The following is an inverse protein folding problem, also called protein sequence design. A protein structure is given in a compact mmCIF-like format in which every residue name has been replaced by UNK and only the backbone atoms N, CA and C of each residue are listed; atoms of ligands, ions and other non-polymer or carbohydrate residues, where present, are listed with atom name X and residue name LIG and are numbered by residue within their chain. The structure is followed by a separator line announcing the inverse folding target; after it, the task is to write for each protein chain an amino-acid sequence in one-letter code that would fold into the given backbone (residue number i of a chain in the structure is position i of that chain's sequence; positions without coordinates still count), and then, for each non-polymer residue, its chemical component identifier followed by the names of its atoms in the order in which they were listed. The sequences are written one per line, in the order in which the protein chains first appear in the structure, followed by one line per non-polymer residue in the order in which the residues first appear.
data_IF_363466345420
#
_entry.id   IF_363466345420
#
_cell.length_a   1.000
_cell.length_b   1.000
_cell.length_c   1.000
_cell.angle_alpha   90.00
_cell.angle_beta   90.00
_cell.angle_gamma   90.00
#
_symmetry.space_group_name_H-M   'P 1'
#
loop_
_entity.id
_entity.type
_entity.pdbx_description
1 polymer ?
#
# COMPACT_ATOMS: atom_id res chain seq x y z
N UNK A 1 24.81 -7.22 16.67
CA UNK A 1 24.12 -5.51 17.20
C UNK A 1 24.59 -4.96 17.31
N UNK A 2 24.97 -3.77 16.46
CA UNK A 2 25.34 -2.38 16.15
C UNK A 2 24.81 -1.57 17.06
N UNK A 3 25.60 -0.87 17.77
CA UNK A 3 25.20 -0.06 18.65
C UNK A 3 24.82 1.29 17.70
N UNK A 4 23.77 2.07 18.50
CA UNK A 4 23.05 3.50 17.72
C UNK A 4 24.42 4.30 17.84
N UNK A 5 24.26 5.11 16.37
CA UNK A 5 25.44 5.97 16.56
C UNK A 5 24.67 7.18 16.92
N UNK A 6 25.41 8.13 17.88
CA UNK A 6 24.50 8.90 18.48
C UNK A 6 25.08 10.08 17.25
N UNK A 7 23.69 10.69 16.72
CA UNK A 7 23.73 11.90 15.71
C UNK A 7 23.66 11.13 14.34
N UNK A 8 22.86 10.37 14.05
CA UNK A 8 22.98 9.91 12.74
C UNK A 8 21.72 10.64 11.83
N UNK A 9 20.85 10.75 12.68
CA UNK A 9 19.68 11.52 12.17
C UNK A 9 19.81 13.24 12.42
N UNK A 10 19.71 14.24 11.16
CA UNK A 10 19.73 15.63 11.76
C UNK A 10 18.47 16.54 12.20
N UNK A 11 18.86 16.87 13.34
CA UNK A 11 18.00 18.02 14.21
C UNK A 11 17.10 18.88 13.26
N UNK A 12 15.33 19.31 13.24
CA UNK A 12 15.06 19.94 11.77
C UNK A 12 14.17 20.65 13.01
N UNK A 13 14.32 21.93 12.36
CA UNK A 13 13.33 23.02 13.24
C UNK A 13 12.12 22.73 12.84
N UNK A 14 11.20 22.58 13.74
CA UNK A 14 9.77 22.31 14.33
C UNK A 14 9.32 23.76 14.56
N UNK A 15 9.24 24.70 14.36
CA UNK A 15 8.70 25.90 14.38
C UNK A 15 7.54 26.09 13.49
N UNK A 16 7.81 26.08 12.23
CA UNK A 16 6.60 26.08 10.85
C UNK A 16 5.43 25.00 11.38
N UNK A 17 5.55 24.20 12.31
CA UNK A 17 4.37 23.08 12.77
C UNK A 17 3.70 23.77 14.41
N UNK A 18 4.37 24.59 15.04
CA UNK A 18 3.68 25.02 16.38
C UNK A 18 2.59 25.62 16.09
N UNK A 19 1.69 25.36 16.89
CA UNK A 19 0.39 25.73 16.77
C UNK A 19 -0.23 25.46 15.51
N UNK A 20 -0.21 24.24 14.57
CA UNK A 20 -0.95 23.50 13.68
C UNK A 20 -0.60 21.84 14.14
N UNK A 21 -0.21 21.42 14.97
CA UNK A 21 -0.33 20.28 15.59
C UNK A 21 -0.24 20.41 16.70
N UNK A 22 -0.81 18.83 17.71
CA UNK A 22 -0.96 19.21 19.24
C UNK A 22 0.64 19.05 19.49
N UNK A 23 0.93 20.14 20.79
CA UNK A 23 2.16 20.10 21.41
C UNK A 23 3.29 18.74 21.61
N UNK A 24 2.20 17.72 22.59
CA UNK A 24 2.80 16.62 23.05
C UNK A 24 3.39 16.15 21.29
N UNK A 25 3.25 16.17 20.14
CA UNK A 25 4.24 15.19 18.82
C UNK A 25 5.26 16.35 18.59
N UNK A 26 5.19 17.26 19.23
CA UNK A 26 6.28 18.12 19.08
C UNK A 26 7.32 18.38 20.05
N UNK A 27 6.71 17.70 21.43
CA UNK A 27 7.49 17.77 22.74
C UNK A 27 8.49 16.64 22.38
N UNK A 28 7.38 15.39 22.28
CA UNK A 28 8.00 14.16 21.98
C UNK A 28 9.40 13.92 21.02
N UNK A 29 9.44 14.54 20.08
CA UNK A 29 10.80 14.74 18.88
C UNK A 29 11.71 15.69 19.79
N UNK A 30 11.32 16.24 20.52
CA UNK A 30 12.77 17.34 20.88
C UNK A 30 13.18 16.54 22.31
N UNK A 31 12.46 15.56 23.07
CA UNK A 31 13.05 15.24 23.94
C UNK A 31 14.18 13.74 23.43
N UNK A 32 13.99 13.50 22.03
CA UNK A 32 14.18 12.04 21.20
C UNK A 32 14.44 12.68 19.69
N UNK A 33 14.93 13.60 19.11
CA UNK A 33 15.26 13.60 17.77
C UNK A 33 15.92 12.73 16.64
N UNK A 34 16.67 11.68 17.44
CA UNK A 34 17.55 10.74 16.89
C UNK A 34 16.00 9.46 16.61
N UNK A 35 15.25 9.25 17.38
CA UNK A 35 13.51 8.58 17.24
C UNK A 35 13.51 8.83 15.91
N UNK A 36 13.42 7.62 14.77
CA UNK A 36 13.03 7.30 13.52
C UNK A 36 11.32 7.41 12.78
N UNK A 37 10.99 6.33 14.39
CA UNK A 37 9.83 6.68 14.27
C UNK A 37 9.01 8.05 14.24
N UNK A 38 9.39 8.55 15.36
CA UNK A 38 9.12 10.31 15.53
C UNK A 38 9.25 11.20 14.40
N UNK A 39 10.53 11.07 13.90
CA UNK A 39 11.28 11.48 12.56
C UNK A 39 10.12 11.28 11.69
N UNK A 40 9.93 10.26 11.22
CA UNK A 40 8.88 9.38 10.40
C UNK A 40 7.62 10.31 10.26
N UNK A 41 6.90 10.41 11.45
CA UNK A 41 5.67 10.88 11.70
C UNK A 41 5.91 12.44 11.68
N UNK A 42 6.69 13.29 12.16
CA UNK A 42 7.30 14.71 11.64
C UNK A 42 7.16 14.95 10.53
N UNK A 43 8.16 14.46 9.32
CA UNK A 43 8.14 14.62 7.88
C UNK A 43 6.63 14.43 7.45
N UNK A 44 6.30 13.40 8.05
CA UNK A 44 4.47 13.20 7.14
C UNK A 44 3.28 14.43 8.07
N UNK A 45 3.94 15.14 9.30
CA UNK A 45 3.40 16.97 9.41
C UNK A 45 3.66 17.62 8.99
N UNK A 46 4.92 17.85 8.35
CA UNK A 46 5.93 18.54 7.68
C UNK A 46 4.97 18.57 6.47
N UNK A 47 4.89 17.35 5.55
CA UNK A 47 4.06 17.45 4.35
C UNK A 47 2.83 17.80 4.52
N UNK A 48 2.04 17.64 5.08
CA UNK A 48 0.76 18.00 5.33
C UNK A 48 -0.06 19.43 5.96
N UNK A 49 0.72 20.39 6.48
CA UNK A 49 0.86 21.17 7.57
C UNK A 49 1.95 22.21 7.63
N UNK A 50 3.37 21.76 7.56
CA UNK A 50 3.90 22.24 7.58
C UNK A 50 5.20 23.02 6.22
N UNK A 51 6.57 22.97 5.83
CA UNK A 51 7.01 23.19 4.50
C UNK A 51 7.35 21.15 4.12
N UNK A 52 6.62 21.22 2.85
CA UNK A 52 7.09 20.47 2.25
C UNK A 52 7.57 19.71 1.91
N UNK A 53 9.25 20.71 1.32
CA UNK A 53 10.32 20.34 0.95
C UNK A 53 10.71 19.90 2.53
N UNK A 54 10.73 19.96 3.73
CA UNK A 54 11.03 19.95 4.37
C UNK A 54 10.99 18.24 5.36
N UNK A 55 9.52 17.99 4.77
CA UNK A 55 8.79 16.97 4.86
C UNK A 55 9.81 15.55 4.12
N UNK A 56 10.13 16.10 2.96
CA UNK A 56 10.66 15.39 1.94
C UNK A 56 12.32 14.86 2.21
N UNK A 57 12.58 16.23 2.87
CA UNK A 57 14.07 15.94 3.08
C UNK A 57 14.66 15.25 4.49
N UNK A 58 13.23 15.43 5.35
CA UNK A 58 13.75 14.09 6.70
C UNK A 58 13.43 12.61 6.07
N UNK A 59 12.34 12.28 5.03
CA UNK A 59 11.94 11.12 4.41
C UNK A 59 13.41 10.83 3.52
N UNK A 60 14.11 11.71 3.20
CA UNK A 60 15.53 11.33 2.44
C UNK A 60 16.20 11.06 3.20
N UNK A 61 16.42 11.62 4.74
CA UNK A 61 17.59 11.32 5.52
C UNK A 61 17.16 9.76 6.15
N UNK A 62 16.23 9.98 6.92
CA UNK A 62 15.55 8.31 7.16
C UNK A 62 16.20 7.42 6.20
N UNK A 63 15.95 7.07 4.73
CA UNK A 63 16.03 6.30 3.87
C UNK A 63 17.87 6.56 3.68
N UNK A 64 18.40 7.24 3.94
CA UNK A 64 19.61 6.81 3.57
C UNK A 64 20.56 6.49 5.08
N UNK A 65 19.86 6.95 5.95
CA UNK A 65 20.66 6.25 7.05
C UNK A 65 19.94 5.56 8.24
N UNK A 66 19.27 4.63 7.19
CA UNK A 66 18.48 3.77 8.41
C UNK A 66 19.26 2.72 8.77
N UNK A 67 19.27 1.59 9.53
CA UNK A 67 20.08 -0.01 9.63
C UNK A 67 18.95 -0.58 8.90
N UNK A 68 18.87 -0.68 7.49
CA UNK A 68 18.78 -1.75 6.49
C UNK A 68 19.36 -3.33 6.17
N UNK A 69 18.92 -4.00 7.64
CA UNK A 69 19.25 -5.70 7.96
C UNK A 69 18.18 -6.52 8.70
N UNK A 70 18.30 -7.87 8.50
CA UNK A 70 17.32 -8.59 8.80
C UNK A 70 16.98 -8.87 10.36
N UNK A 71 17.99 -8.33 11.07
CA UNK A 71 17.55 -8.40 12.61
C UNK A 71 17.13 -6.90 12.98
N UNK A 72 16.73 -6.13 12.14
CA UNK A 72 16.07 -4.70 12.65
C UNK A 72 15.02 -4.14 11.45
N UNK A 73 14.07 -5.43 12.06
CA UNK A 73 12.34 -4.95 11.27
C UNK A 73 11.87 -3.63 11.41
N UNK A 74 11.76 -3.56 12.79
CA UNK A 74 11.14 -2.20 13.21
C UNK A 74 11.94 -0.61 11.99
N UNK A 75 13.13 -0.75 12.35
CA UNK A 75 13.93 0.12 11.47
C UNK A 75 13.68 -0.17 10.21
N UNK A 76 13.91 -1.23 9.58
CA UNK A 76 13.44 -1.38 8.39
C UNK A 76 12.02 -1.01 7.56
N UNK A 77 11.01 -1.37 8.40
CA UNK A 77 9.64 -1.52 7.69
C UNK A 77 9.84 0.51 7.68
N UNK A 78 10.17 0.99 9.09
CA UNK A 78 9.90 2.88 8.52
C UNK A 78 10.56 3.55 7.49
N UNK A 79 11.91 2.43 7.07
CA UNK A 79 12.72 3.01 5.95
C UNK A 79 12.21 2.50 4.96
N UNK A 80 11.40 1.32 4.32
CA UNK A 80 10.85 0.93 3.15
C UNK A 80 9.19 1.83 3.76
N UNK A 81 8.50 2.48 4.41
CA UNK A 81 7.64 3.08 4.41
C UNK A 81 7.92 4.30 3.33
N UNK A 82 9.17 5.19 3.77
CA UNK A 82 9.60 6.33 3.60
C UNK A 82 9.82 6.36 2.08
N UNK A 83 10.95 5.00 2.05
CA UNK A 83 11.00 5.12 0.09
C UNK A 83 9.57 5.18 -0.56
N UNK A 84 8.54 4.32 0.42
CA UNK A 84 7.29 3.97 -0.88
C UNK A 84 6.87 5.41 -0.36
N UNK A 85 6.77 6.10 0.31
CA UNK A 85 5.87 7.92 0.26
C UNK A 85 6.58 8.79 -0.86
N UNK A 86 8.49 8.87 -0.78
CA UNK A 86 9.31 9.35 -1.40
C UNK A 86 9.08 8.85 -3.42
N UNK A 87 8.59 7.65 -3.48
CA UNK A 87 8.28 7.23 -4.68
C UNK A 87 7.24 7.53 -5.14
N UNK A 88 6.85 7.89 -4.59
CA UNK A 88 5.23 9.00 -5.10
C UNK A 88 5.49 10.35 -5.00
N UNK A 89 6.54 10.67 -4.56
CA UNK A 89 6.78 11.89 -4.60
C UNK A 89 7.35 12.39 -6.27
N UNK A 90 8.06 11.45 -5.78
CA UNK A 90 8.92 11.59 -6.80
C UNK A 90 8.35 11.07 -8.28
N UNK A 91 7.51 10.46 -8.52
CA UNK A 91 6.52 10.05 -9.80
C UNK A 91 5.87 11.34 -10.06
N UNK A 92 4.62 12.16 -8.80
CA UNK A 92 4.72 13.46 -8.85
C UNK A 92 5.05 14.74 -8.91
N UNK A 93 6.45 14.49 -9.27
CA UNK A 93 7.82 15.48 -9.75
C UNK A 93 8.41 15.28 -10.92
N UNK A 94 7.80 14.06 -11.68
CA UNK A 94 8.26 13.44 -13.11
C UNK A 94 9.97 12.77 -12.89
N UNK A 95 10.70 13.10 -11.48
CA UNK A 95 12.16 12.33 -11.38
C UNK A 95 11.70 10.81 -11.64
N UNK A 96 11.15 10.01 -12.48
CA UNK A 96 11.06 8.22 -12.62
C UNK A 96 12.51 7.66 -11.89
N UNK A 97 13.92 8.48 -12.50
CA UNK A 97 14.69 7.64 -11.92
C UNK A 97 14.76 7.48 -10.46
N UNK A 98 14.60 8.26 -9.56
CA UNK A 98 14.74 8.50 -8.51
C UNK A 98 13.25 7.77 -7.98
N UNK A 99 11.67 8.00 -7.98
CA UNK A 99 11.19 6.53 -8.12
C UNK A 99 11.27 5.69 -7.96
N UNK A 100 12.14 5.12 -9.10
CA UNK A 100 12.25 3.42 -9.70
C UNK A 100 13.49 3.36 -8.30
N UNK A 101 14.74 3.95 -8.04
CA UNK A 101 15.43 3.63 -7.22
C UNK A 101 14.88 3.19 -5.90
N UNK A 102 13.69 4.41 -4.93
CA UNK A 102 13.22 4.46 -4.21
C UNK A 102 12.54 3.16 -3.91
N UNK A 103 11.73 2.82 -5.36
CA UNK A 103 10.78 1.62 -5.53
C UNK A 103 11.61 -0.14 -5.65
N UNK A 104 12.73 0.00 -6.17
CA UNK A 104 14.02 -0.93 -6.03
C UNK A 104 14.26 -1.32 -4.85
N UNK A 105 14.55 -0.14 -3.90
CA UNK A 105 15.23 -0.17 -2.38
C UNK A 105 14.38 -0.94 -1.89
N UNK A 106 13.21 -0.47 -1.81
CA UNK A 106 11.89 -0.85 -0.86
C UNK A 106 11.58 -1.80 -0.97
N UNK A 107 11.80 -3.36 -2.55
CA UNK A 107 11.10 -4.23 -2.85
C UNK A 107 12.26 -4.95 -2.51
N UNK A 108 13.74 -4.84 -2.46
CA UNK A 108 14.80 -5.28 -1.81
C UNK A 108 14.74 -5.61 -0.28
N UNK A 109 14.38 -4.56 0.17
CA UNK A 109 14.45 -4.64 1.45
C UNK A 109 12.88 -4.80 2.53
N UNK A 110 11.96 -4.92 1.26
CA UNK A 110 10.50 -5.47 1.96
C UNK A 110 10.33 -7.11 2.39
N UNK A 111 9.72 -6.84 3.54
CA UNK A 111 9.29 -8.27 4.06
C UNK A 111 8.09 -8.37 4.59
N UNK A 112 7.29 -9.87 4.67
CA UNK A 112 5.91 -10.00 5.10
C UNK A 112 6.78 -9.63 7.33
N UNK A 113 7.40 -9.88 7.25
CA UNK A 113 7.86 -9.86 9.05
C UNK A 113 7.84 -8.33 9.09
N UNK A 114 7.86 -7.37 8.38
CA UNK A 114 7.73 -5.90 8.64
C UNK A 114 6.66 -5.72 9.71
N UNK A 115 5.35 -6.63 8.97
CA UNK A 115 4.25 -6.41 9.94
C UNK A 115 3.94 -6.92 10.93
N UNK A 116 4.74 -7.28 11.39
CA UNK A 116 5.17 -8.03 12.83
C UNK A 116 5.57 -6.25 13.58
N UNK A 117 6.67 -5.82 13.16
CA UNK A 117 7.02 -4.73 13.76
C UNK A 117 6.68 -3.66 13.97
N UNK A 118 4.68 -3.40 13.09
CA UNK A 118 3.97 -2.08 13.06
C UNK A 118 2.96 -2.09 14.22
N UNK A 119 3.78 -1.47 15.79
CA UNK A 119 2.86 -1.40 16.69
C UNK A 119 1.99 -0.61 16.89
N UNK A 120 1.78 0.69 15.79
CA UNK A 120 0.60 1.71 15.61
C UNK A 120 -0.20 1.48 14.75
N UNK A 121 -0.23 0.20 13.70
CA UNK A 121 -1.02 0.25 12.14
C UNK A 121 -0.65 0.95 10.87
N UNK A 122 0.16 1.99 11.93
CA UNK A 122 0.46 3.09 10.31
C UNK A 122 1.60 3.03 9.50
N UNK A 123 2.69 2.32 9.46
CA UNK A 123 3.51 1.88 8.49
C UNK A 123 3.07 0.65 7.49
N UNK A 124 2.39 1.39 6.57
CA UNK A 124 2.37 -0.12 5.77
C UNK A 124 2.62 0.35 4.48
N UNK A 125 3.83 -0.66 3.83
CA UNK A 125 3.10 -1.17 2.67
C UNK A 125 3.15 -2.69 2.66
N UNK A 126 1.67 -3.33 2.89
CA UNK A 126 1.18 -4.25 3.57
C UNK A 126 1.74 -5.41 2.25
N UNK A 127 1.90 -4.98 1.13
CA UNK A 127 1.64 -6.10 0.64
C UNK A 127 2.69 -6.06 -0.94
N UNK A 128 3.68 -6.58 -0.75
CA UNK A 128 4.66 -6.37 -2.01
C UNK A 128 3.98 -5.53 -3.37
N UNK A 129 3.14 -6.76 -3.43
CA UNK A 129 2.43 -5.99 -5.06
C UNK A 129 2.01 -4.34 -5.02
N UNK A 130 2.16 -3.77 -3.51
CA UNK A 130 1.66 -2.03 -3.66
C UNK A 130 2.88 -1.29 -3.99
N UNK A 131 3.83 -1.93 -3.94
CA UNK A 131 4.86 -1.24 -4.59
C UNK A 131 5.42 -1.39 -6.38
N UNK A 132 5.14 -3.01 -6.35
CA UNK A 132 4.65 -2.95 -7.96
C UNK A 132 3.47 -2.29 -8.72
N UNK A 133 2.60 -1.98 -7.87
CA UNK A 133 1.68 -1.04 -8.26
C UNK A 133 1.97 0.19 -8.54
N UNK A 134 2.67 0.83 -7.52
CA UNK A 134 3.52 2.15 -7.83
C UNK A 134 4.27 1.95 -8.92
N UNK A 135 5.42 1.31 -8.98
CA UNK A 135 6.14 1.24 -10.36
C UNK A 135 5.11 1.03 -11.49
N UNK A 136 4.48 0.43 -12.04
CA UNK A 136 3.21 0.19 -12.77
C UNK A 136 2.63 1.68 -13.06
N UNK A 137 2.10 2.40 -12.18
CA UNK A 137 1.42 3.69 -12.10
C UNK A 137 1.90 4.50 -12.70
N UNK A 138 3.84 4.78 -12.48
CA UNK A 138 4.83 5.75 -13.23
C UNK A 138 4.87 5.40 -14.43
N UNK A 139 4.89 4.19 -14.49
CA UNK A 139 4.92 3.61 -16.28
C UNK A 139 3.58 3.91 -17.20
N UNK A 140 2.56 4.12 -16.55
CA UNK A 140 1.64 5.01 -17.06
C UNK A 140 1.27 6.39 -17.13
N UNK A 141 2.37 6.72 -16.65
CA UNK A 141 2.07 8.43 -16.75
C UNK A 141 2.77 8.51 -17.90
N UNK A 142 4.14 7.77 -17.96
CA UNK A 142 5.11 8.26 -18.65
C UNK A 142 4.72 7.22 -20.49
N UNK A 143 3.24 6.60 -20.51
CA UNK A 143 2.93 6.06 -21.75
C UNK A 143 3.79 4.74 -21.96
N UNK A 144 4.19 4.08 -20.66
CA UNK A 144 5.40 2.78 -21.17
C UNK A 144 4.56 2.07 -21.51
N UNK A 145 3.44 1.65 -21.78
CA UNK A 145 2.60 0.11 -22.23
C UNK A 145 3.30 -0.91 -21.88
N UNK A 146 4.41 -1.43 -22.54
CA UNK A 146 4.84 -3.11 -22.47
C UNK A 146 5.38 -3.44 -20.93
N UNK A 147 6.08 -1.95 -20.05
CA UNK A 147 6.60 -2.23 -19.00
C UNK A 147 5.42 -2.28 -18.09
N UNK A 148 4.59 -1.27 -18.28
CA UNK A 148 3.03 -1.05 -17.38
C UNK A 148 2.30 -2.54 -17.55
N UNK A 149 1.82 -3.19 -18.57
CA UNK A 149 1.44 -4.79 -18.56
C UNK A 149 2.33 -5.74 -18.24
N UNK A 150 3.55 -5.77 -17.90
CA UNK A 150 4.33 -6.54 -17.22
C UNK A 150 4.39 -6.41 -15.47
N UNK A 151 4.26 -4.97 -15.42
CA UNK A 151 4.29 -5.36 -13.54
C UNK A 151 2.66 -6.00 -13.81
N UNK A 152 1.53 -5.09 -14.32
CA UNK A 152 0.14 -5.77 -13.89
C UNK A 152 -0.39 -6.90 -13.99
N UNK A 153 0.49 -7.94 -15.25
CA UNK A 153 0.45 -9.44 -14.99
C UNK A 153 0.95 -10.09 -13.69
N UNK A 154 2.01 -9.91 -13.19
CA UNK A 154 2.75 -10.08 -11.96
C UNK A 154 2.04 -9.82 -10.94
N UNK A 155 1.49 -8.55 -10.89
CA UNK A 155 0.35 -8.54 -9.34
C UNK A 155 -0.20 -9.62 -9.73
N UNK A 156 -1.20 -9.68 -11.05
CA UNK A 156 -2.67 -10.39 -11.53
C UNK A 156 -2.03 -12.02 -10.79
N UNK A 157 -1.30 -12.10 -11.46
CA UNK A 157 -0.67 -13.56 -10.81
C UNK A 157 -0.39 -13.78 -9.74
N UNK A 158 0.48 -12.90 -9.05
CA UNK A 158 0.62 -13.06 -7.41
C UNK A 158 -0.71 -13.06 -7.00
N UNK A 159 -2.04 -12.42 -6.93
CA UNK A 159 -2.96 -12.30 -6.03
C UNK A 159 -3.49 -13.85 -6.52
N UNK A 160 -3.74 -14.01 -8.15
CA UNK A 160 -4.28 -15.43 -8.14
C UNK A 160 -3.73 -16.31 -7.34
N UNK A 161 -2.48 -16.64 -7.43
CA UNK A 161 -2.02 -17.95 -6.95
C UNK A 161 -2.11 -17.45 -4.80
N UNK A 162 -2.24 -16.37 -4.48
CA UNK A 162 -2.19 -16.10 -3.31
C UNK A 162 -3.91 -16.53 -3.19
N UNK A 163 -5.16 -16.33 -4.10
CA UNK A 163 -6.53 -16.63 -3.56
C UNK A 163 -6.62 -18.35 -4.08
N UNK A 164 -5.71 -18.90 -4.73
CA UNK A 164 -6.30 -20.75 -4.74
C UNK A 164 -5.69 -20.98 -3.93
N UNK A 165 -4.91 -20.52 -3.00
CA UNK A 165 -4.23 -21.41 -1.73
C UNK A 165 -5.21 -20.94 -0.69
N UNK A 166 -5.65 -19.42 -0.50
CA UNK A 166 -6.73 -18.84 0.28
C UNK A 166 -7.74 -20.06 0.17
N UNK A 167 -8.03 -20.21 -0.99
CA UNK A 167 -9.42 -20.63 -1.11
C UNK A 167 -9.66 -22.09 -0.22
N UNK A 168 -8.17 -23.24 -0.68
CA UNK A 168 -8.28 -24.38 -0.02
C UNK A 168 -8.21 -24.26 1.08
N UNK A 169 -7.56 -23.33 1.73
CA UNK A 169 -7.50 -23.47 3.15
C UNK A 169 -8.52 -22.70 3.66
N UNK A 170 -9.24 -21.55 3.69
CA UNK A 170 -10.41 -20.92 4.14
C UNK A 170 -11.51 -20.66 3.56
N UNK A 171 -11.76 -20.95 2.52
CA UNK A 171 -12.82 -21.23 1.37
C UNK A 171 -13.19 -19.52 1.10
N UNK A 172 -12.53 -18.73 1.71
CA UNK A 172 -12.82 -17.69 1.29
C UNK A 172 -12.42 -17.10 -0.43
N UNK A 173 -13.79 -16.26 -0.96
CA UNK A 173 -13.51 -15.71 -2.21
C UNK A 173 -12.97 -14.61 -1.64
N UNK A 174 -11.55 -13.85 -2.24
CA UNK A 174 -11.59 -11.98 -2.09
C UNK A 174 -12.30 -11.65 -2.55
N UNK A 175 -13.24 -10.66 -2.26
CA UNK A 175 -14.02 -9.74 -2.38
C UNK A 175 -13.55 -8.18 -2.27
N UNK A 176 -13.25 -6.86 -3.18
CA UNK A 176 -12.86 -6.01 -3.40
C UNK A 176 -11.58 -5.98 -2.65
N UNK A 177 -10.85 -6.77 -2.98
CA UNK A 177 -9.14 -6.55 -3.15
C UNK A 177 -8.36 -5.46 -3.90
N UNK A 178 -8.09 -4.48 -2.99
CA UNK A 178 -7.16 -3.57 -3.59
C UNK A 178 -6.73 -3.16 -4.72
N UNK A 179 -5.49 -4.45 -4.90
CA UNK A 179 -4.51 -4.58 -5.71
C UNK A 179 -5.44 -4.99 -7.04
N UNK A 180 -6.18 -5.60 -7.09
CA UNK A 180 -6.97 -5.90 -8.36
C UNK A 180 -7.64 -5.08 -8.56
N UNK A 181 -8.51 -4.51 -8.10
CA UNK A 181 -9.04 -3.04 -8.27
C UNK A 181 -8.36 -2.19 -8.76
N UNK A 182 -7.07 -1.86 -8.40
CA UNK A 182 -6.02 -0.90 -8.63
C UNK A 182 -5.17 -1.30 -10.50
N UNK A 183 -5.16 -2.86 -10.16
CA UNK A 183 -5.00 -3.26 -11.74
C UNK A 183 -5.81 -2.87 -12.97
N UNK A 184 -7.21 -3.29 -12.28
CA UNK A 184 -7.85 -2.90 -13.47
C UNK A 184 -8.59 -1.26 -13.78
N UNK A 185 -8.46 -0.84 -12.44
CA UNK A 185 -8.63 0.48 -12.65
C UNK A 185 -7.38 1.27 -13.72
N UNK A 186 -5.87 0.81 -13.76
CA UNK A 186 -4.80 1.22 -14.49
C UNK A 186 -5.22 1.01 -15.60
N UNK A 187 -5.12 0.11 -16.02
CA UNK A 187 -5.17 -0.96 -17.46
C UNK A 187 -6.61 -0.30 -18.16
N UNK A 188 -8.14 0.32 -17.31
CA UNK A 188 -8.61 0.97 -17.78
C UNK A 188 -7.88 2.49 -17.99
N UNK A 189 -7.31 3.08 -17.55
CA UNK A 189 -6.20 4.73 -17.99
C UNK A 189 -5.56 4.40 -18.91
N UNK A 190 -5.11 3.03 -19.15
CA UNK A 190 -3.43 3.10 -19.85
C UNK A 190 -4.51 2.72 -21.40
N UNK A 191 -5.79 2.28 -21.42
CA UNK A 191 -6.35 1.93 -22.98
C UNK A 191 -7.29 3.10 -23.13
N UNK A 192 -7.60 3.26 -22.05
CA UNK A 192 -8.14 5.67 -23.27
C UNK A 192 -7.28 6.26 -22.65
N UNK A 193 -5.85 6.25 -22.60
CA UNK A 193 -4.44 6.93 -23.23
C UNK A 193 -4.68 6.54 -24.47
N UNK A 194 -4.59 5.27 -24.96
CA UNK A 194 -4.16 4.72 -26.14
C UNK A 194 -5.41 4.81 -26.91
N UNK A 195 -6.30 5.54 -26.72
CA UNK A 195 -7.85 5.71 -27.44
C UNK A 195 -8.12 4.32 -27.57
N UNK A 196 -8.02 3.44 -27.09
CA UNK A 196 -8.75 1.79 -27.07
C UNK A 196 -10.07 2.06 -26.07
N UNK A 197 -11.01 2.02 -26.25
CA UNK A 197 -12.06 2.62 -25.69
C UNK A 197 -13.05 1.25 -25.30
N UNK A 198 -13.15 0.36 -26.10
CA UNK A 198 -14.03 -0.49 -26.22
C UNK A 198 -12.83 -1.68 -24.75
N UNK A 199 -11.77 -1.89 -24.90
CA UNK A 199 -11.17 -2.26 -23.67
C UNK A 199 -11.49 -1.15 -22.44
N UNK A 200 -10.90 -0.28 -22.42
CA UNK A 200 -11.20 0.73 -21.53
C UNK A 200 -11.93 0.08 -20.78
N UNK A 201 -13.36 -0.02 -21.15
CA UNK A 201 -15.01 -0.03 -21.01
C UNK A 201 -14.96 -1.56 -20.05
N UNK A 202 -14.32 -1.87 -20.79
CA UNK A 202 -14.11 -3.63 -20.11
C UNK A 202 -13.36 -3.68 -19.24
N UNK A 203 -12.50 -3.04 -19.46
CA UNK A 203 -11.42 -2.89 -18.12
C UNK A 203 -12.09 -2.47 -16.67
N UNK A 204 -13.09 -0.58 -16.86
CA UNK A 204 -13.77 -0.53 -15.71
C UNK A 204 -15.07 -1.02 -15.24
N UNK A 205 -15.69 -1.76 -15.97
CA UNK A 205 -16.75 -2.81 -15.79
C UNK A 205 -16.28 -3.86 -15.03
N UNK A 206 -15.10 -4.41 -15.27
CA UNK A 206 -14.01 -5.86 -14.67
C UNK A 206 -14.33 -5.09 -13.11
N UNK A 207 -13.87 -3.91 -13.02
CA UNK A 207 -13.40 -3.65 -11.70
C UNK A 207 -14.51 -3.18 -10.74
N UNK A 208 -15.84 -3.05 -11.78
CA UNK A 208 -17.03 -3.00 -10.79
C UNK A 208 -17.62 -3.99 -9.86
N UNK A 209 -17.46 -5.01 -10.78
CA UNK A 209 -17.54 -6.57 -10.62
C UNK A 209 -17.23 -6.85 -9.29
N UNK A 210 -15.94 -6.44 -9.24
CA UNK A 210 -15.21 -6.97 -8.04
C UNK A 210 -15.07 -6.26 -7.16
N UNK A 211 -15.65 -5.02 -7.26
CA UNK A 211 -16.27 -4.36 -5.77
C UNK A 211 -17.64 -4.88 -5.07
N UNK A 212 -18.31 -5.94 -5.59
CA UNK A 212 -19.46 -6.63 -5.13
C UNK A 212 -20.38 -5.71 -4.73
N UNK A 213 -20.81 -5.03 -5.41
CA UNK A 213 -22.20 -3.99 -5.50
C UNK A 213 -22.67 -3.92 -6.36
N UNK A 214 -24.52 -4.32 -6.50
CA UNK A 214 -25.13 -4.04 -7.13
C UNK A 214 -25.29 -2.31 -7.63
N UNK A 215 -25.06 -1.87 -8.72
CA UNK A 215 -25.30 -0.66 -8.56
C UNK A 215 -27.02 -0.25 -9.15
N UNK A 216 -27.43 0.51 -8.21
CA UNK A 216 -28.86 1.51 -8.48
C UNK A 216 -28.25 3.14 -8.45
N UNK A 217 -27.43 3.61 -9.16
CA UNK A 217 -26.93 5.00 -9.02
C UNK A 217 -27.52 5.53 -10.75
N UNK A 218 -27.31 6.81 -11.14
CA UNK A 218 -27.98 7.37 -12.41
C UNK A 218 -27.00 7.43 -13.15
N UNK A 219 -25.50 7.74 -12.93
CA UNK A 219 -24.15 7.68 -13.27
C UNK A 219 -23.95 6.09 -14.21
N UNK A 220 -24.58 4.98 -13.35
CA UNK A 220 -24.14 3.35 -13.43
C UNK A 220 -25.51 3.13 -14.93
N UNK A 221 -26.58 3.83 -14.89
CA UNK A 221 -27.71 3.51 -15.73
C UNK A 221 -27.07 4.32 -16.75
N UNK A 222 -26.67 5.68 -16.82
CA UNK A 222 -26.46 6.53 -18.03
C UNK A 222 -25.54 5.61 -18.95
N UNK A 223 -24.29 5.14 -18.19
CA UNK A 223 -23.47 4.36 -18.69
C UNK A 223 -23.52 3.41 -19.39
N UNK A 224 -24.86 2.71 -19.20
CA UNK A 224 -25.44 1.54 -19.90
C UNK A 224 -26.09 2.17 -20.94
N UNK A 225 -26.87 3.33 -21.14
CA UNK A 225 -27.66 3.75 -21.89
C UNK A 225 -26.31 4.34 -23.06
N UNK A 226 -25.48 4.51 -23.05
CA UNK A 226 -24.54 5.48 -23.92
C UNK A 226 -23.67 4.19 -24.26
N UNK A 227 -23.41 3.19 -23.84
CA UNK A 227 -22.45 2.30 -24.31
C UNK A 227 -23.78 1.61 -25.42
N UNK A 228 -24.92 1.21 -25.34
CA UNK A 228 -25.82 0.70 -26.24
C UNK A 228 -25.78 1.29 -27.18
N UNK A 229 -25.79 2.44 -27.61
CA UNK A 229 -25.65 4.04 -28.47
C UNK A 229 -24.61 3.97 -28.70
N UNK A 230 -23.56 3.00 -28.69
CA UNK A 230 -21.99 2.76 -29.17
C UNK A 230 -21.08 3.83 -28.57
N UNK A 231 -21.59 5.22 -27.80
CA UNK A 231 -20.83 5.91 -27.19
C UNK A 231 -20.04 5.77 -26.26
N UNK A 232 -18.89 4.79 -26.42
CA UNK A 232 -17.98 4.34 -25.27
C UNK A 232 -17.07 5.56 -24.53
N UNK A 233 -17.32 6.61 -25.09
CA UNK A 233 -16.06 7.62 -24.59
C UNK A 233 -17.08 7.99 -23.21
N UNK A 234 -18.30 8.11 -23.30
CA UNK A 234 -19.50 8.65 -22.33
C UNK A 234 -19.76 7.75 -21.74
N UNK A 235 -19.78 6.26 -22.07
CA UNK A 235 -20.07 5.22 -20.90
C UNK A 235 -18.89 5.14 -19.83
N UNK A 236 -17.23 4.97 -20.54
CA UNK A 236 -16.31 5.04 -19.69
C UNK A 236 -16.63 6.09 -18.57
N UNK A 237 -16.69 7.55 -19.43
CA UNK A 237 -16.87 8.15 -17.97
C UNK A 237 -17.44 8.26 -16.90
N UNK A 238 -18.81 7.78 -17.45
CA UNK A 238 -20.01 7.58 -16.43
C UNK A 238 -19.35 6.17 -15.68
N UNK A 239 -19.21 4.87 -15.89
CA UNK A 239 -18.60 4.00 -15.57
C UNK A 239 -17.51 4.18 -14.41
N UNK A 240 -16.59 5.35 -14.54
CA UNK A 240 -15.38 5.85 -14.02
C UNK A 240 -15.83 6.22 -13.13
N UNK A 241 -16.46 7.68 -13.37
CA UNK A 241 -16.96 8.19 -11.80
C UNK A 241 -18.22 7.37 -10.93
N UNK A 242 -18.98 6.88 -11.11
CA UNK A 242 -19.32 5.70 -10.33
C UNK A 242 -18.28 5.27 -9.73
N UNK A 243 -17.11 4.11 -10.33
CA UNK A 243 -16.49 3.56 -9.62
C UNK A 243 -16.02 4.35 -8.82
N UNK A 244 -15.21 5.36 -8.56
CA UNK A 244 -14.62 6.20 -8.17
C UNK A 244 -15.65 6.61 -6.57
N UNK A 245 -17.02 6.74 -6.92
CA UNK A 245 -17.65 6.99 -5.37
C UNK A 245 -18.26 5.66 -4.69
N UNK A 246 -18.01 4.47 -5.43
CA UNK A 246 -18.07 3.80 -4.71
C UNK A 246 -16.91 2.57 -4.14
N UNK A 247 -15.39 3.21 -4.65
CA UNK A 247 -14.19 2.69 -4.57
C UNK A 247 -14.01 2.82 -2.68
N UNK A 248 -13.92 1.23 -1.88
CA UNK A 248 -13.66 1.17 -0.62
C UNK A 248 -12.74 2.45 -0.27
N UNK A 249 -12.77 3.09 1.00
CA UNK A 249 -11.86 3.57 1.52
C UNK A 249 -10.93 3.02 2.39
N UNK A 250 -11.08 1.57 2.58
CA UNK A 250 -10.32 1.21 3.81
C UNK A 250 -9.39 0.23 2.82
N UNK A 251 -8.01 0.16 3.51
CA UNK A 251 -6.72 -0.11 2.99
C UNK A 251 -6.42 -1.62 3.75
N UNK A 252 -7.77 -2.48 3.77
CA UNK A 252 -7.12 -3.97 4.10
C UNK A 252 -7.83 -4.68 3.38
N UNK A 253 -6.72 -5.87 2.73
CA UNK A 253 -7.38 -7.11 2.27
C UNK A 253 -8.51 -7.45 3.81
N UNK A 254 -9.19 -8.20 3.40
CA UNK A 254 -10.42 -8.88 4.00
C UNK A 254 -10.55 -10.02 4.57
N UNK A 255 -9.47 -10.71 3.78
CA UNK A 255 -8.91 -12.47 4.12
C UNK A 255 -8.21 -12.35 5.26
N UNK A 256 -8.65 -13.85 5.77
CA UNK A 256 -7.88 -14.65 6.89
C UNK A 256 -6.84 -15.10 6.62
N UNK A 257 -7.17 -15.45 5.51
CA UNK A 257 -5.80 -16.16 5.04
C UNK A 257 -4.38 -15.62 5.40
N UNK A 258 -3.89 -15.84 5.92
CA UNK A 258 -2.47 -15.45 5.78
C UNK A 258 -1.94 -14.67 6.86
N UNK A 259 -2.66 -14.15 7.97
CA UNK A 259 -3.19 -13.81 9.15
C UNK A 259 -2.74 -14.93 10.32
N UNK A 260 -2.38 -14.69 11.64
CA UNK A 260 -2.47 -15.08 12.69
C UNK A 260 -3.72 -15.97 13.31
N UNK A 261 -4.56 -15.62 12.60
CA UNK A 261 -6.39 -16.47 12.86
C UNK A 261 -6.15 -17.49 12.11
N UNK A 262 -5.33 -17.73 11.17
CA UNK A 262 -5.64 -19.05 10.51
C UNK A 262 -4.10 -19.90 10.03
N UNK A 263 -3.26 -19.40 10.93
CA UNK A 263 -1.83 -19.84 11.27
C UNK A 263 -2.05 -21.30 12.50
N UNK A 264 -1.38 -22.55 11.67
CA UNK A 264 -1.13 -23.44 12.73
C UNK A 264 -0.34 -23.19 14.19
N UNK A 265 0.18 -22.59 13.97
CA UNK A 265 1.07 -21.90 15.38
C UNK A 265 0.39 -20.42 16.04
N UNK A 266 -0.41 -20.26 15.77
CA UNK A 266 -1.21 -18.89 16.44
C UNK A 266 -2.56 -20.06 17.70
N UNK A 267 -1.83 -19.57 18.78
CA UNK A 267 -2.82 -20.17 19.83
C UNK A 267 -3.47 -18.44 20.69
N UNK A 268 -4.73 -18.66 20.56
CA UNK A 268 -5.97 -17.89 20.71
C UNK A 268 -5.95 -17.23 22.49
N UNK A 269 -5.79 -16.59 22.61
CA UNK A 269 -6.05 -16.11 24.15
C UNK A 269 -7.16 -15.57 24.22
N UNK A 270 -8.25 -14.92 23.77
CA UNK A 270 -9.08 -14.28 23.25
C UNK A 270 -10.13 -14.13 21.95
N UNK A 271 -10.62 -13.20 21.33
CA UNK A 271 -11.67 -13.03 20.67
C UNK A 271 -10.31 -11.84 19.41
N UNK A 272 -9.53 -11.48 19.89
CA UNK A 272 -8.60 -10.26 19.15
C UNK A 272 -7.09 -11.03 19.47
N UNK A 273 -6.41 -11.20 20.48
CA UNK A 273 -5.09 -11.49 20.26
C UNK A 273 -5.03 -13.40 21.08
N UNK A 274 -3.52 -13.68 20.62
CA UNK A 274 -3.28 -14.56 20.71
C UNK A 274 -1.42 -14.57 20.88
N UNK A 275 -1.28 -15.70 21.19
CA UNK A 275 0.60 -16.04 21.45
C UNK A 275 0.84 -16.88 19.71
N UNK A 276 1.69 -15.87 19.14
CA UNK A 276 2.59 -16.87 18.06
C UNK A 276 3.49 -18.05 18.99
N UNK A 277 3.40 -19.20 18.87
CA UNK A 277 4.31 -20.25 19.14
C UNK A 277 5.40 -20.07 18.67
N UNK A 278 5.24 -20.20 17.48
CA UNK A 278 6.64 -20.41 16.27
C UNK A 278 7.70 -19.03 16.61
N UNK A 279 7.40 -17.92 17.14
CA UNK A 279 8.19 -16.63 17.62
C UNK A 279 7.77 -16.55 18.93
N UNK A 280 7.16 -16.97 19.66
CA UNK A 280 7.09 -17.00 21.26
C UNK A 280 6.53 -15.54 21.22
N UNK A 281 5.67 -14.66 20.71
CA UNK A 281 5.28 -13.15 21.34
C UNK A 281 3.53 -13.34 20.97
N UNK A 282 3.35 -12.40 21.60
CA UNK A 282 1.73 -11.94 21.85
C UNK A 282 1.35 -10.82 20.30
N UNK A 283 0.72 -11.40 19.27
CA UNK A 283 -0.26 -10.79 18.65
C UNK A 283 -1.24 -10.66 18.12
N UNK A 284 -1.81 -9.64 17.82
CA UNK A 284 -3.24 -9.33 17.11
C UNK A 284 -3.67 -10.69 15.67
N UNK A 285 -4.78 -10.61 15.81
CA UNK A 285 -5.45 -12.23 14.39
C UNK A 285 -4.99 -11.43 13.44
N UNK A 286 -4.93 -10.48 13.47
CA UNK A 286 -5.18 -10.18 11.91
C UNK A 286 -3.55 -9.54 11.70
N UNK A 287 -2.36 -9.84 12.32
CA UNK A 287 -1.31 -9.71 11.97
C UNK A 287 -0.50 -11.25 11.02
N UNK A 288 0.33 -10.79 10.31
CA UNK A 288 0.48 -11.44 8.75
C UNK A 288 2.00 -11.69 9.03
N UNK A 289 3.39 -12.70 8.43
CA UNK A 289 4.64 -13.00 8.58
C UNK A 289 4.84 -13.80 8.04
N UNK A 290 5.86 -13.71 7.53
CA UNK A 290 7.08 -14.60 6.43
C UNK A 290 6.95 -15.97 6.28
N UNK A 291 6.48 -16.57 7.83
CA UNK A 291 6.70 -18.00 7.77
C UNK A 291 4.88 -18.36 8.43
N UNK A 292 4.07 -17.79 7.97
CA UNK A 292 2.76 -17.99 8.29
C UNK A 292 2.87 -19.64 7.27
N UNK A 293 1.90 -20.60 8.28
CA UNK A 293 1.85 -21.74 7.86
C UNK A 293 0.04 -22.35 7.71
N UNK A 294 -0.84 -22.45 6.81
CA UNK A 294 -2.20 -22.82 7.37
C UNK A 294 -2.59 -23.77 8.53
N UNK A 295 -3.51 -23.44 9.20
CA UNK A 295 -3.97 -24.40 10.01
C UNK A 295 -5.16 -25.19 8.52
N UNK A 296 -4.78 -26.13 8.12
CA UNK A 296 -6.08 -26.94 7.57
C UNK A 296 -6.84 -27.37 8.16
N UNK A 297 -8.35 -26.73 7.71
CA UNK A 297 -9.65 -27.53 8.27
C UNK A 297 -9.70 -28.89 7.92
N UNK A 298 -9.89 -29.78 8.94
CA UNK A 298 -10.33 -31.15 8.17
C UNK A 298 -11.50 -31.14 8.31
#
# INVERSE_FOLDING_TARGET
MGTPKKGRFKSYDISPLRGKVPSIFLDNYLDDPQNIELLSFIAGLFRSYGNFDVGVRISEDISQNAYLGEGNLHETSIAVWNLYILSKIYIEEERFDRAYRALDTAEKYWSKDLILADSTGACRVRNKEDLWLRRAFAYLIQGRKKDFESIIDRVMVSRFEMYNKAYEVTREVPIRDTCLLDCFEYSSYMCRNLEDLEHAVIFIKTALRYLGKVPHDNNYLDAKICERKGDLKNAYTYYLKFYIGCRPKLYCDTLKYGTCSSCVNFNPTNNSDGICQKRNINVDIHKTCSTYEPAYTK
#
